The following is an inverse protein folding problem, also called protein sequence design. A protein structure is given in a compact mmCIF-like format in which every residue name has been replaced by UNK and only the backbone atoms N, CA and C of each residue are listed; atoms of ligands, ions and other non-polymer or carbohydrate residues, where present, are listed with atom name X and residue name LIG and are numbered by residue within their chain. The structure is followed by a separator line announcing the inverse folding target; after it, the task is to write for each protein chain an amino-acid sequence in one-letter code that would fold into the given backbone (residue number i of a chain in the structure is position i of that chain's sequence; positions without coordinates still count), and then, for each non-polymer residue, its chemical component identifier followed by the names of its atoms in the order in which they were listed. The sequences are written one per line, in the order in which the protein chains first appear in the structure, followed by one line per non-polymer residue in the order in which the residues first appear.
data_IF_062519071067
#
_entry.id   IF_062519071067
#
_cell.length_a   1.000
_cell.length_b   1.000
_cell.length_c   1.000
_cell.angle_alpha   90.00
_cell.angle_beta   90.00
_cell.angle_gamma   90.00
#
_symmetry.space_group_name_H-M   'P 1'
#
loop_
_entity.id
_entity.type
_entity.pdbx_description
1 polymer ?
#
# COMPACT_ATOMS: atom_id res chain seq x y z
N UNK A 1 -16.89 -7.05 15.85
CA UNK A 1 -15.90 -6.65 15.70
C UNK A 1 -16.08 -5.57 15.99
N UNK A 2 -14.86 -4.22 16.49
CA UNK A 2 -15.30 -3.35 17.07
C UNK A 2 -15.31 -2.07 16.06
N UNK A 3 -16.27 -0.73 17.13
CA UNK A 3 -16.72 0.00 16.11
C UNK A 3 -15.40 0.77 15.25
N UNK A 4 -14.11 0.94 15.82
CA UNK A 4 -13.23 1.53 15.08
C UNK A 4 -12.66 1.15 13.84
N UNK A 5 -12.49 -0.61 13.79
CA UNK A 5 -12.55 -0.95 12.76
C UNK A 5 -13.30 -1.12 11.19
N UNK A 6 -14.92 -1.19 12.00
CA UNK A 6 -15.35 -0.87 10.94
C UNK A 6 -15.71 0.66 10.39
N UNK A 7 -15.39 1.88 10.95
CA UNK A 7 -14.78 3.15 10.14
C UNK A 7 -13.92 3.11 9.48
N UNK A 8 -12.53 2.25 9.87
CA UNK A 8 -11.31 2.02 8.94
C UNK A 8 -11.92 1.67 7.65
N UNK A 9 -12.36 0.51 7.73
CA UNK A 9 -12.90 -0.62 6.61
C UNK A 9 -13.81 0.04 5.76
N UNK A 10 -14.48 0.84 6.15
CA UNK A 10 -15.45 1.78 5.43
C UNK A 10 -14.91 2.64 4.56
N UNK A 11 -13.94 3.59 5.67
CA UNK A 11 -13.06 4.71 4.91
C UNK A 11 -12.34 4.18 3.71
N UNK A 12 -11.66 2.96 3.86
CA UNK A 12 -10.56 2.68 3.07
C UNK A 12 -11.48 1.82 1.47
N UNK A 13 -12.72 1.43 2.26
CA UNK A 13 -13.25 1.21 0.95
C UNK A 13 -14.07 2.22 -0.39
N UNK A 14 -14.30 3.37 0.52
CA UNK A 14 -14.73 4.33 -0.27
C UNK A 14 -13.56 4.71 -0.76
N UNK A 15 -11.99 4.93 -0.30
CA UNK A 15 -11.12 5.17 -1.22
C UNK A 15 -11.51 4.46 -2.35
N UNK A 16 -10.97 3.52 -2.60
CA UNK A 16 -11.49 2.05 -3.46
C UNK A 16 -12.06 2.21 -4.51
N UNK A 17 -13.52 2.71 -4.35
CA UNK A 17 -14.11 2.53 -5.19
C UNK A 17 -14.29 3.94 -5.61
N UNK A 18 -13.39 4.86 -5.18
CA UNK A 18 -13.42 6.27 -6.21
C UNK A 18 -12.57 6.07 -7.00
N UNK A 19 -12.72 7.06 -8.09
CA UNK A 19 -12.04 7.81 -9.29
C UNK A 19 -10.40 8.11 -8.69
N UNK A 20 -10.63 8.91 -8.02
CA UNK A 20 -9.37 9.65 -6.78
C UNK A 20 -8.72 8.58 -6.16
N UNK A 21 -8.66 7.82 -6.00
CA UNK A 21 -8.73 6.31 -5.00
C UNK A 21 -7.08 6.99 -4.00
N UNK A 22 -6.37 6.88 -4.52
CA UNK A 22 -4.86 7.35 -4.02
C UNK A 22 -4.96 8.40 -3.32
N UNK A 23 -5.49 9.61 -3.62
CA UNK A 23 -5.37 10.64 -2.93
C UNK A 23 -6.67 10.76 -1.41
N UNK A 24 -7.83 10.24 -1.73
CA UNK A 24 -8.79 9.32 -0.86
C UNK A 24 -8.04 8.75 -0.06
N UNK A 25 -6.86 8.12 -0.29
CA UNK A 25 -6.21 6.58 0.66
C UNK A 25 -5.52 7.89 1.68
N UNK A 26 -5.04 8.71 0.38
CA UNK A 26 -3.69 9.59 1.65
C UNK A 26 -4.35 10.23 2.53
N UNK A 27 -6.01 10.95 1.92
CA UNK A 27 -6.16 11.29 3.18
C UNK A 27 -7.02 10.16 4.81
N UNK A 28 -7.45 9.55 3.89
CA UNK A 28 -8.10 8.08 5.07
C UNK A 28 -6.54 8.34 5.84
N UNK A 29 -5.52 7.48 5.44
CA UNK A 29 -4.35 7.30 6.26
C UNK A 29 -4.51 8.56 7.45
N UNK A 30 -4.20 9.64 7.32
CA UNK A 30 -3.39 10.94 7.83
C UNK A 30 -5.17 10.70 9.15
N UNK A 31 -6.14 10.08 9.17
CA UNK A 31 -7.08 10.14 9.74
C UNK A 31 -6.72 8.88 10.47
N UNK A 32 -7.01 7.95 9.78
CA UNK A 32 -5.95 6.46 10.86
C UNK A 32 -5.15 6.71 11.57
N UNK A 33 -4.46 7.66 11.39
CA UNK A 33 -2.73 7.63 12.46
C UNK A 33 -2.86 8.32 13.31
N UNK A 34 -3.88 9.19 13.73
CA UNK A 34 -4.51 9.87 14.76
C UNK A 34 -5.43 8.90 15.55
N UNK A 35 -5.80 8.37 14.63
CA UNK A 35 -6.62 7.86 16.19
C UNK A 35 -6.30 6.76 17.16
N UNK A 36 -6.67 6.64 18.27
CA UNK A 36 -5.71 5.70 19.14
C UNK A 36 -5.60 4.63 19.32
N UNK A 37 -4.63 4.08 19.51
CA UNK A 37 -4.08 2.63 19.88
C UNK A 37 -4.68 1.87 20.68
N UNK A 38 -5.91 1.37 19.96
CA UNK A 38 -6.79 0.31 20.27
C UNK A 38 -5.71 -0.68 20.38
N UNK A 39 -5.93 -2.11 21.57
CA UNK A 39 -5.60 -3.09 21.26
C UNK A 39 -6.64 -4.15 20.26
N UNK A 40 -5.52 -4.51 20.05
CA UNK A 40 -6.13 -5.38 18.63
C UNK A 40 -7.16 -5.10 17.16
N UNK A 41 -6.95 -3.22 17.30
CA UNK A 41 -7.67 -2.49 16.12
C UNK A 41 -6.11 -2.82 14.76
N UNK A 42 -6.77 -3.30 13.72
CA UNK A 42 -6.09 -4.04 12.37
C UNK A 42 -5.88 -2.55 11.79
N UNK A 43 -4.82 -1.48 12.14
CA UNK A 43 -4.51 -0.44 10.85
C UNK A 43 -3.56 -0.71 9.27
N UNK A 44 -4.80 -0.54 8.37
CA UNK A 44 -4.18 -0.61 7.09
C UNK A 44 -2.52 -0.11 6.91
N UNK A 45 -2.30 -0.13 5.60
CA UNK A 45 -0.93 0.02 5.30
C UNK A 45 -0.59 0.22 4.00
N UNK A 46 0.22 1.27 3.45
CA UNK A 46 0.36 1.22 2.45
C UNK A 46 2.25 0.60 2.17
N UNK A 47 2.55 -0.06 1.55
CA UNK A 47 3.76 -1.08 1.69
C UNK A 47 4.07 -0.50 -0.31
N UNK A 48 4.95 0.24 -0.09
CA UNK A 48 5.76 -0.08 -1.90
C UNK A 48 6.52 -1.40 -1.84
N UNK A 49 6.86 -2.42 -2.61
CA UNK A 49 7.73 -3.36 -2.89
C UNK A 49 8.38 -3.00 -4.10
N UNK A 50 9.92 -3.37 -3.79
CA UNK A 50 10.52 -2.39 -4.61
C UNK A 50 11.79 -3.72 -4.82
N UNK A 51 12.80 -3.53 -5.44
CA UNK A 51 14.25 -3.90 -6.13
C UNK A 51 15.16 -3.05 -6.57
N UNK A 52 16.46 -3.45 -6.08
CA UNK A 52 17.69 -2.27 -6.41
C UNK A 52 17.91 -2.77 -8.01
N UNK A 53 17.44 -3.87 -8.68
CA UNK A 53 17.39 -4.20 -10.06
C UNK A 53 16.66 -3.71 -10.63
N UNK A 54 15.35 -3.19 -10.07
CA UNK A 54 14.22 -2.78 -10.76
C UNK A 54 14.05 -1.41 -11.32
N UNK A 55 14.18 -1.32 -12.35
CA UNK A 55 14.84 -0.19 -13.79
C UNK A 55 13.22 0.86 -13.04
N UNK A 56 12.10 0.56 -13.07
CA UNK A 56 11.28 1.47 -13.06
C UNK A 56 10.64 1.71 -11.72
N UNK A 57 11.69 1.27 -10.55
CA UNK A 57 11.56 1.29 -9.41
C UNK A 57 12.07 2.87 -8.88
N UNK A 58 12.71 3.40 -9.56
CA UNK A 58 12.80 4.98 -9.50
C UNK A 58 12.29 5.93 -9.79
N UNK A 59 11.41 5.61 -11.14
CA UNK A 59 10.26 6.24 -11.05
C UNK A 59 8.94 6.18 -10.31
N UNK A 60 8.75 5.05 -10.10
CA UNK A 60 7.97 4.81 -8.37
C UNK A 60 8.29 5.66 -7.44
N UNK A 61 9.68 5.30 -6.99
CA UNK A 61 9.87 6.52 -6.04
C UNK A 61 10.24 7.94 -6.47
N UNK A 62 10.51 8.33 -7.33
CA UNK A 62 10.24 9.72 -7.64
C UNK A 62 8.56 9.57 -7.92
N UNK A 63 7.33 9.35 -8.40
CA UNK A 63 6.13 9.80 -8.56
C UNK A 63 5.68 9.98 -7.03
N UNK A 64 5.73 9.03 -6.13
CA UNK A 64 5.47 8.28 -4.86
C UNK A 64 6.28 8.75 -3.48
N UNK A 65 7.41 9.59 -3.92
CA UNK A 65 8.28 9.98 -2.50
C UNK A 65 7.18 11.01 -1.95
N UNK A 66 6.59 11.56 -2.06
CA UNK A 66 5.75 11.90 -1.51
C UNK A 66 5.06 10.91 -0.35
N UNK A 67 4.70 10.05 -0.13
CA UNK A 67 4.08 8.86 0.36
C UNK A 67 5.59 8.62 1.37
N UNK A 68 6.47 7.93 0.66
CA UNK A 68 7.74 7.51 1.72
C UNK A 68 7.94 8.62 2.31
N UNK A 69 8.21 9.83 1.91
CA UNK A 69 8.60 10.93 2.89
C UNK A 69 7.92 11.38 4.03
N UNK A 70 6.49 11.48 3.64
CA UNK A 70 5.64 11.54 4.64
C UNK A 70 5.24 10.34 5.60
N UNK A 71 5.21 9.37 5.34
CA UNK A 71 5.59 7.93 6.32
C UNK A 71 4.24 7.44 6.42
N UNK A 72 3.32 7.56 4.86
CA UNK A 72 2.57 6.59 4.54
C UNK A 72 2.31 5.62 4.34
N UNK A 73 3.34 5.34 3.26
CA UNK A 73 4.05 4.54 2.79
C UNK A 73 5.46 3.84 3.29
N UNK A 74 5.63 2.92 3.14
CA UNK A 74 6.75 1.71 3.99
C UNK A 74 7.27 1.38 2.37
N UNK A 75 8.47 1.60 1.96
CA UNK A 75 9.17 0.83 1.42
C UNK A 75 9.75 -0.59 2.02
N UNK A 76 9.51 -1.42 1.33
CA UNK A 76 10.18 -3.15 1.09
C UNK A 76 11.03 -3.95 0.41
N UNK A 77 12.20 -3.73 0.27
CA UNK A 77 12.63 -4.64 -0.49
C UNK A 77 12.40 -5.98 -1.28
N UNK A 78 11.71 -6.18 -2.25
CA UNK A 78 10.99 -7.72 -2.64
C UNK A 78 12.25 -9.14 -2.29
N UNK A 79 13.90 -8.73 -2.07
CA UNK A 79 14.48 -9.84 -1.84
C UNK A 79 14.80 -9.98 -0.13
N UNK A 80 14.17 -9.40 0.41
CA UNK A 80 13.97 -9.64 1.71
C UNK A 80 13.03 -10.31 2.58
N UNK A 81 13.03 -11.65 3.29
CA UNK A 81 12.50 -12.45 3.92
C UNK A 81 10.75 -11.64 4.05
N UNK A 82 10.56 -10.12 4.26
CA UNK A 82 9.18 -10.25 4.69
C UNK A 82 8.82 -9.44 3.14
N UNK A 83 9.72 -8.68 2.59
CA UNK A 83 9.19 -8.84 1.12
C UNK A 83 8.96 -9.98 0.35
N UNK A 84 9.86 -10.97 0.00
CA UNK A 84 9.15 -12.56 0.36
C UNK A 84 7.89 -12.81 0.49
N UNK A 85 7.61 -12.95 1.55
CA UNK A 85 6.62 -13.12 1.75
C UNK A 85 5.45 -12.11 1.80
N UNK A 86 5.26 -11.09 1.42
CA UNK A 86 4.42 -10.32 1.08
C UNK A 86 4.01 -10.73 -0.46
N UNK A 87 5.52 -10.81 -1.26
CA UNK A 87 4.86 -11.10 -2.29
C UNK A 87 3.99 -12.74 -3.05
N UNK A 88 5.15 -13.57 -2.28
CA UNK A 88 4.23 -15.19 -1.87
C UNK A 88 2.77 -15.11 -1.79
N UNK A 89 2.63 -14.33 -0.31
CA UNK A 89 1.09 -14.35 0.20
C UNK A 89 -0.30 -13.77 -0.50
N UNK A 90 0.31 -12.84 -1.40
CA UNK A 90 -0.48 -12.22 -2.67
C UNK A 90 -0.86 -12.29 -3.60
N UNK A 91 0.41 -13.71 -4.12
CA UNK A 91 0.46 -13.51 -5.64
C UNK A 91 1.08 -12.47 -6.33
N UNK A 92 2.19 -11.47 -5.74
CA UNK A 92 2.17 -10.39 -6.69
C UNK A 92 4.03 -11.10 -7.05
N UNK A 93 4.27 -11.09 -8.66
CA UNK A 93 5.21 -11.50 -9.31
C UNK A 93 5.89 -10.30 -10.06
N UNK A 94 5.56 -9.55 -9.60
CA UNK A 94 6.48 -8.71 -10.04
C UNK A 94 6.81 -6.53 -9.17
N UNK A 95 7.76 -5.92 -9.48
CA UNK A 95 7.97 -5.04 -8.95
C UNK A 95 8.36 -4.10 -9.91
N UNK A 96 8.21 -2.29 -10.01
CA UNK A 96 7.69 -2.01 -8.51
C UNK A 96 5.65 -2.39 -8.42
N UNK A 97 5.47 -2.32 -7.33
CA UNK A 97 3.93 -2.43 -6.56
C UNK A 97 4.08 -1.70 -5.29
N UNK A 98 2.71 -1.34 -5.65
CA UNK A 98 2.20 0.08 -4.49
C UNK A 98 0.96 -1.09 -3.65
N UNK A 99 0.92 -1.61 -3.00
CA UNK A 99 -0.20 -2.43 -2.11
C UNK A 99 -0.64 -1.79 -0.91
N UNK A 100 -1.68 -1.44 -0.69
CA UNK A 100 -2.65 -1.43 0.39
C UNK A 100 -2.92 -2.68 1.34
N UNK A 101 -2.05 -2.95 2.09
CA UNK A 101 -2.18 -4.30 2.90
C UNK A 101 -2.30 -3.99 4.82
N UNK A 102 -3.04 -5.07 5.01
CA UNK A 102 -3.61 -4.98 6.38
C UNK A 102 -2.81 -4.82 7.81
N UNK A 103 -2.84 -4.98 8.39
CA UNK A 103 -2.26 -5.29 9.70
C UNK A 103 -1.25 -6.83 9.79
N UNK A 104 -1.44 -7.46 8.81
CA UNK A 104 -0.97 -9.33 8.69
C UNK A 104 -0.53 -9.33 7.20
N UNK A 105 -0.34 -7.91 6.45
CA UNK A 105 0.38 -8.15 5.24
C UNK A 105 -0.11 -8.85 4.08
N UNK A 106 -1.73 -9.17 4.45
CA UNK A 106 -2.85 -9.58 3.34
C UNK A 106 -3.04 -8.21 3.12
N UNK A 107 -3.37 -8.77 1.42
CA UNK A 107 -3.86 -7.37 0.49
C UNK A 107 -5.18 -7.03 0.36
N UNK A 108 -5.61 -6.29 0.42
CA UNK A 108 -6.68 -4.96 0.47
C UNK A 108 -7.36 -4.76 -0.83
N UNK A 109 -5.93 -4.37 -1.72
CA UNK A 109 -5.97 -3.64 -2.95
C UNK A 109 -4.58 -3.32 -3.84
N UNK A 110 -4.78 -3.64 -4.45
CA UNK A 110 -3.37 -2.98 -5.52
C UNK A 110 -3.94 -2.09 -5.92
N UNK A 111 -2.74 -0.55 -5.74
CA UNK A 111 -2.81 0.93 -6.30
C UNK A 111 -1.94 0.93 -7.60
N UNK A 112 -1.60 0.08 -7.41
CA UNK A 112 -0.20 -0.07 -8.96
C UNK A 112 0.47 -1.06 -8.91
N UNK A 113 0.24 -1.83 -10.00
CA UNK A 113 1.05 -2.76 -10.35
C UNK A 113 2.13 -2.56 -11.84
N UNK A 114 3.05 -3.09 -12.16
CA UNK A 114 4.05 -2.82 -13.21
C UNK A 114 3.07 -3.61 -14.62
N UNK A 115 2.18 -4.06 -14.36
CA UNK A 115 1.32 -4.68 -15.86
C UNK A 115 0.87 -3.59 -16.15
N UNK A 116 0.50 -2.20 -15.20
CA UNK A 116 -0.05 -0.63 -16.12
C UNK A 116 1.07 -0.39 -17.13
N UNK A 117 2.32 -0.57 -17.04
CA UNK A 117 3.14 -0.18 -17.61
C UNK A 117 3.53 -0.72 -18.98
N UNK A 118 2.53 -1.25 -19.67
CA UNK A 118 2.65 -1.54 -21.29
C UNK A 118 2.98 -0.19 -21.67
N UNK A 119 4.48 -0.35 -22.96
CA UNK A 119 4.72 0.70 -23.56
C UNK A 119 3.95 0.45 -24.32
N UNK A 120 3.08 1.28 -24.73
CA UNK A 120 2.06 1.60 -26.26
C UNK A 120 3.07 1.23 -27.13
N UNK A 121 2.38 0.42 -27.70
CA UNK A 121 2.78 -0.28 -29.00
C UNK A 121 2.23 0.19 -30.27
#
# INVERSE_FOLDING_TARGET
MSEQQDIIDSMIQECLDSDDGLDCLVTAFNEIKDMPKTKGLCKPRLVMLTDEDCLNCEDMRTIHGGLLSSGIAKEVDARTNRGMAIGELNGIDGVPALLLLDCNDQLIGEIYSSAELDPVS
#
